data_IF_096575759123
#
_entry.id   IF_096575759123
#
_cell.length_a   1.000
_cell.length_b   1.000
_cell.length_c   1.000
_cell.angle_alpha   90.00
_cell.angle_beta   90.00
_cell.angle_gamma   90.00
#
_symmetry.space_group_name_H-M   'P 1'
#
loop_
_entity.id
_entity.type
_entity.pdbx_description
1 polymer ?
#
# COMPACT_ATOMS: atom_id res chain seq x y z
N UNK A 1 15.59 -0.25 31.31
CA UNK A 1 16.35 -0.42 29.95
C UNK A 1 16.17 -1.78 29.45
N UNK A 2 14.53 -2.30 28.85
CA UNK A 2 13.93 -3.41 28.60
C UNK A 2 15.18 -3.97 27.10
N UNK A 3 15.73 -4.39 26.88
CA UNK A 3 16.17 -4.95 25.65
C UNK A 3 15.29 -6.45 25.34
N UNK A 4 14.50 -6.09 24.07
CA UNK A 4 13.68 -6.99 23.57
C UNK A 4 14.27 -7.39 22.45
N UNK A 5 14.51 -9.02 22.32
CA UNK A 5 15.09 -9.63 21.45
C UNK A 5 14.13 -9.91 20.64
N UNK A 6 14.36 -9.50 18.98
CA UNK A 6 13.39 -10.19 18.22
C UNK A 6 14.38 -10.57 16.62
N UNK A 7 14.14 -12.06 16.51
CA UNK A 7 14.52 -12.55 15.35
C UNK A 7 14.15 -11.70 14.28
N UNK A 8 14.90 -11.38 13.26
CA UNK A 8 14.79 -10.98 12.26
C UNK A 8 14.20 -12.36 11.32
N UNK A 9 14.01 -12.70 10.18
CA UNK A 9 13.59 -13.29 9.30
C UNK A 9 14.69 -14.19 8.43
N UNK A 10 16.10 -13.82 9.20
CA UNK A 10 17.41 -14.04 8.51
C UNK A 10 18.32 -14.84 10.25
N UNK A 11 17.72 -14.92 11.20
CA UNK A 11 18.10 -15.75 12.00
C UNK A 11 18.99 -14.48 13.05
N UNK A 12 19.00 -13.76 12.69
CA UNK A 12 20.10 -11.97 13.03
C UNK A 12 19.42 -11.55 13.87
N UNK A 13 19.91 -11.36 15.52
CA UNK A 13 19.63 -10.43 16.38
C UNK A 13 20.06 -9.57 16.52
N UNK A 14 19.20 -7.90 16.37
CA UNK A 14 19.28 -6.81 16.49
C UNK A 14 19.04 -6.75 17.96
N UNK A 15 19.95 -5.67 18.60
CA UNK A 15 19.50 -4.81 19.57
C UNK A 15 19.18 -3.54 19.32
N UNK A 16 17.62 -3.69 19.70
CA UNK A 16 16.82 -2.74 19.60
C UNK A 16 16.35 -2.13 20.82
N UNK A 17 16.79 -0.71 21.25
CA UNK A 17 16.26 -0.38 22.33
C UNK A 17 14.82 -0.59 22.46
N UNK A 18 14.10 -0.91 21.70
CA UNK A 18 12.54 -0.79 21.81
C UNK A 18 12.09 -1.66 20.64
N UNK A 19 10.63 -2.07 21.06
CA UNK A 19 9.95 -3.08 20.43
C UNK A 19 9.73 -2.68 18.95
N UNK A 20 10.29 -2.98 17.29
CA UNK A 20 10.17 -2.93 16.18
C UNK A 20 8.44 -2.85 16.29
N UNK A 21 7.60 -3.00 16.81
CA UNK A 21 6.15 -3.08 16.61
C UNK A 21 5.54 -1.76 16.87
N UNK A 22 4.54 -1.61 16.31
CA UNK A 22 4.26 -0.25 16.50
C UNK A 22 2.66 -0.30 17.05
N UNK A 23 2.90 -0.28 18.85
CA UNK A 23 1.75 -0.36 19.61
C UNK A 23 0.19 0.24 19.27
N UNK A 24 0.14 1.38 18.86
CA UNK A 24 -1.30 1.60 18.06
C UNK A 24 -0.84 2.40 16.54
N UNK A 25 -1.72 2.31 15.53
CA UNK A 25 -1.78 2.60 13.87
C UNK A 25 -1.62 4.16 13.83
N UNK A 26 -1.94 5.04 15.07
CA UNK A 26 -1.24 6.25 14.89
C UNK A 26 0.13 6.64 14.60
N UNK A 27 0.62 5.65 15.52
CA UNK A 27 2.23 6.11 15.40
C UNK A 27 2.37 5.78 14.30
N UNK A 28 2.01 5.20 12.85
CA UNK A 28 2.56 4.90 11.98
C UNK A 28 2.56 6.25 10.98
N UNK A 29 3.61 6.68 10.11
CA UNK A 29 3.97 7.55 9.16
C UNK A 29 4.24 7.13 8.07
N UNK A 30 4.21 7.95 6.67
CA UNK A 30 4.10 7.47 5.55
C UNK A 30 5.35 8.63 4.98
N UNK A 31 6.24 7.86 3.99
CA UNK A 31 7.50 8.74 3.48
C UNK A 31 7.79 8.12 2.07
N UNK A 32 8.09 8.45 0.95
CA UNK A 32 8.89 8.08 -0.51
C UNK A 32 9.95 6.98 0.02
N UNK A 33 9.82 5.75 -0.73
CA UNK A 33 10.73 4.72 -0.34
C UNK A 33 10.96 4.33 -2.12
N UNK A 34 12.34 3.96 -2.10
CA UNK A 34 12.80 3.68 -3.62
C UNK A 34 11.85 2.45 -4.08
N UNK A 35 11.77 2.44 -5.52
CA UNK A 35 10.63 1.28 -5.84
C UNK A 35 11.15 0.01 -5.76
N UNK A 36 12.55 -0.28 -5.82
CA UNK A 36 13.50 -1.41 -5.81
C UNK A 36 12.94 -2.03 -3.99
N UNK A 37 12.94 -1.37 -3.29
CA UNK A 37 12.48 -2.00 -1.85
C UNK A 37 11.27 -2.06 -1.52
N UNK A 38 10.25 -1.14 -2.11
CA UNK A 38 9.05 -1.56 -2.25
C UNK A 38 8.77 -2.85 -2.84
N UNK A 39 9.12 -3.08 -3.59
CA UNK A 39 9.14 -4.35 -4.49
C UNK A 39 9.54 -5.27 -3.71
N UNK A 40 10.51 -5.39 -3.35
CA UNK A 40 11.30 -6.58 -2.73
C UNK A 40 10.05 -6.22 -1.22
N UNK A 41 9.97 -6.02 -0.78
CA UNK A 41 8.42 -6.08 0.34
C UNK A 41 7.49 -6.49 -0.18
N UNK A 42 7.09 -6.10 -1.27
CA UNK A 42 5.85 -6.82 -2.03
C UNK A 42 6.43 -7.95 -2.30
N UNK A 43 7.10 -8.76 -2.67
CA UNK A 43 7.44 -10.01 -3.26
C UNK A 43 7.48 -11.31 -2.19
N UNK A 44 8.03 -10.06 -0.52
CA UNK A 44 8.10 -11.33 0.19
C UNK A 44 6.92 -11.55 0.92
N UNK A 45 6.22 -10.33 1.23
CA UNK A 45 5.02 -10.14 1.89
C UNK A 45 3.80 -9.87 1.76
N UNK A 46 3.36 -9.81 0.50
CA UNK A 46 1.89 -9.90 -0.16
C UNK A 46 1.51 -11.25 -0.77
N UNK A 47 0.48 -11.38 -0.65
CA UNK A 47 -0.12 -13.14 -0.81
C UNK A 47 0.01 -13.15 -2.07
N UNK A 48 0.13 -12.23 -3.25
CA UNK A 48 0.47 -12.52 -4.58
C UNK A 48 1.77 -12.98 -5.07
N UNK A 49 3.04 -12.48 -4.43
CA UNK A 49 4.51 -13.11 -4.12
C UNK A 49 4.63 -12.02 -5.27
N UNK A 50 4.37 -11.21 -5.75
CA UNK A 50 4.70 -10.01 -7.18
C UNK A 50 4.60 -8.87 -7.29
N UNK A 51 5.45 -7.92 -7.29
CA UNK A 51 4.98 -6.47 -7.53
C UNK A 51 4.64 -6.08 -9.46
N UNK A 52 4.24 -4.91 -8.97
CA UNK A 52 4.03 -3.88 -10.65
C UNK A 52 5.43 -4.07 -11.14
N UNK A 53 5.60 -3.97 -12.38
CA UNK A 53 6.67 -3.57 -12.99
C UNK A 53 7.46 -2.42 -12.89
N UNK A 54 6.35 -1.03 -12.49
CA UNK A 54 6.74 -0.17 -12.39
C UNK A 54 5.76 0.61 -11.25
N UNK A 55 5.84 1.67 -10.81
CA UNK A 55 5.37 2.79 -10.35
C UNK A 55 5.53 4.17 -10.50
N UNK A 56 4.25 4.76 -10.26
CA UNK A 56 4.43 6.40 -10.26
C UNK A 56 4.99 6.76 -9.03
N UNK A 57 4.28 6.42 -7.95
CA UNK A 57 5.58 6.46 -6.66
C UNK A 57 5.21 5.54 -5.56
N UNK A 58 6.13 4.92 -4.98
CA UNK A 58 6.25 4.08 -3.72
C UNK A 58 6.08 4.68 -2.67
N UNK A 59 5.06 4.53 -1.60
CA UNK A 59 5.28 5.09 -0.08
C UNK A 59 5.58 3.67 0.81
N UNK A 60 6.70 4.11 1.98
CA UNK A 60 6.82 3.16 2.59
C UNK A 60 5.91 3.23 3.96
N UNK A 61 5.18 2.43 4.47
CA UNK A 61 4.91 2.97 6.09
C UNK A 61 5.59 2.30 7.20
N UNK A 62 6.03 3.38 8.04
CA UNK A 62 7.01 3.59 8.91
C UNK A 62 6.42 3.38 10.14
N UNK A 63 7.54 2.37 11.07
CA UNK A 63 6.78 3.06 12.69
C UNK A 63 8.62 3.13 13.16
N UNK A 64 9.01 4.33 13.96
CA UNK A 64 10.03 4.94 13.51
C UNK A 64 10.69 4.99 12.70
N UNK A 65 11.84 4.36 12.47
CA UNK A 65 13.05 4.15 11.35
C UNK A 65 12.83 2.71 10.99
N UNK A 66 11.39 2.03 11.46
CA UNK A 66 11.52 0.60 10.61
C UNK A 66 9.74 0.54 9.77
N UNK A 67 10.94 -0.27 8.54
CA UNK A 67 9.71 -0.02 7.39
C UNK A 67 8.46 -1.42 7.69
N UNK A 68 7.21 -1.06 7.85
CA UNK A 68 6.63 -2.10 8.14
C UNK A 68 5.45 -2.17 7.66
N UNK A 69 5.45 -1.67 6.30
CA UNK A 69 4.49 -1.95 4.90
C UNK A 69 4.67 -0.75 4.40
N UNK A 70 4.15 -1.09 3.26
CA UNK A 70 4.30 -0.48 1.65
C UNK A 70 3.29 -0.23 0.82
N UNK A 71 3.13 0.68 -0.30
CA UNK A 71 2.06 1.14 -1.03
C UNK A 71 2.68 1.61 -2.62
N UNK A 72 2.42 0.76 -3.48
CA UNK A 72 2.28 1.09 -4.84
C UNK A 72 1.47 1.28 -5.55
N UNK A 73 1.70 3.02 -6.41
CA UNK A 73 1.19 3.45 -6.67
C UNK A 73 1.03 3.96 -8.16
N UNK A 74 0.51 3.42 -9.18
CA UNK A 74 1.29 2.92 -10.99
C UNK A 74 -0.12 3.64 -11.46
N UNK A 75 0.32 4.10 -12.32
CA UNK A 75 -1.09 4.35 -13.74
C UNK A 75 -2.46 3.41 -13.65
N UNK A 76 -3.50 3.82 -14.10
CA UNK A 76 -4.88 2.92 -14.33
C UNK A 76 -4.38 1.85 -15.25
N UNK A 77 -4.69 1.21 -14.59
CA UNK A 77 -4.61 -0.43 -15.61
C UNK A 77 -5.44 -0.41 -16.54
N UNK A 78 -7.14 -0.08 -16.09
CA UNK A 78 -8.43 0.30 -16.70
C UNK A 78 -7.62 1.63 -18.08
N UNK A 79 -7.52 1.15 -19.19
CA UNK A 79 -7.18 2.25 -20.29
C UNK A 79 -8.41 3.41 -20.64
N UNK A 80 -9.34 3.36 -20.09
CA UNK A 80 -10.82 4.16 -19.74
C UNK A 80 -10.52 5.26 -19.03
N UNK A 81 -9.73 5.10 -17.78
CA UNK A 81 -9.61 5.91 -16.45
C UNK A 81 -8.41 7.28 -16.92
N UNK A 82 -8.55 8.39 -16.60
CA UNK A 82 -7.59 9.20 -16.95
C UNK A 82 -5.96 8.69 -16.10
N UNK A 83 -5.67 8.64 -17.06
CA UNK A 83 -3.93 8.52 -17.31
C UNK A 83 -3.33 8.74 -16.58
N UNK A 84 -3.62 10.72 -16.38
CA UNK A 84 -2.44 11.73 -16.30
C UNK A 84 -2.64 11.65 -15.12
N UNK A 85 -4.06 12.17 -14.52
CA UNK A 85 -3.93 12.70 -13.01
C UNK A 85 -4.85 11.74 -11.59
N UNK A 86 -4.85 10.22 -12.21
CA UNK A 86 -5.61 9.26 -11.50
C UNK A 86 -4.14 8.23 -11.03
N UNK A 87 -4.07 8.29 -9.92
CA UNK A 87 -3.21 6.83 -9.25
C UNK A 87 -3.81 6.25 -9.42
N UNK A 88 -3.66 4.68 -9.40
CA UNK A 88 -4.27 3.33 -8.86
C UNK A 88 -3.19 2.78 -7.95
N UNK A 89 -3.59 2.32 -6.57
CA UNK A 89 -3.23 1.58 -5.52
C UNK A 89 -3.02 -0.19 -6.42
N UNK A 90 -1.84 -0.42 -6.54
CA UNK A 90 -1.68 -1.71 -7.26
C UNK A 90 -1.37 -2.82 -6.21
N UNK A 91 -0.39 -2.21 -5.21
CA UNK A 91 -0.33 -3.23 -3.91
C UNK A 91 0.33 -2.40 -3.01
N UNK A 92 -0.61 -3.20 -2.06
CA UNK A 92 -0.31 -2.93 -0.44
C UNK A 92 -0.60 -3.89 0.84
N UNK A 93 0.81 -3.45 0.92
CA UNK A 93 0.59 -4.96 2.35
C UNK A 93 1.69 -4.21 3.22
N UNK A 94 1.42 -4.54 4.63
CA UNK A 94 1.53 -4.25 6.23
C UNK A 94 1.78 -5.76 6.56
N UNK A 95 3.29 -5.87 7.15
CA UNK A 95 3.42 -6.46 8.23
C UNK A 95 2.68 -7.20 9.08
N UNK A 96 2.37 -8.42 9.24
CA UNK A 96 1.29 -9.51 10.14
C UNK A 96 0.88 -8.42 11.55
N UNK A 97 2.03 -8.29 12.53
CA UNK A 97 1.78 -7.59 13.25
C UNK A 97 1.70 -5.80 13.99
N UNK A 98 1.40 -5.54 12.43
CA UNK A 98 0.59 -4.03 12.78
C UNK A 98 -0.75 -4.23 13.57
N UNK A 99 -0.75 -2.94 14.71
CA UNK A 99 -2.43 -3.69 14.81
C UNK A 99 -3.25 -2.58 14.08
N UNK A 100 -4.26 -3.16 14.78
CA UNK A 100 -5.85 -2.97 14.11
C UNK A 100 -5.71 -1.27 13.37
N UNK A 101 -6.68 -1.48 12.25
CA UNK A 101 -6.69 -0.14 11.15
C UNK A 101 -5.37 0.29 11.14
N UNK A 102 -4.23 -0.08 10.83
CA UNK A 102 -3.01 0.26 10.21
C UNK A 102 -3.09 0.32 8.70
N UNK A 103 -3.77 0.03 7.97
CA UNK A 103 -3.79 -0.41 6.56
C UNK A 103 -4.86 1.13 6.22
N UNK A 104 -5.96 1.46 6.70
CA UNK A 104 -7.04 2.32 6.67
C UNK A 104 -6.08 3.39 7.16
N UNK A 105 -5.48 4.03 8.22
CA UNK A 105 -4.66 4.60 8.58
C UNK A 105 -2.98 4.96 7.55
N UNK A 106 -2.96 3.82 7.03
CA UNK A 106 -1.79 3.92 6.11
C UNK A 106 -2.25 4.74 4.77
N UNK A 107 -3.45 4.43 4.15
CA UNK A 107 -4.37 5.13 2.95
C UNK A 107 -4.76 6.44 3.32
N UNK A 108 -4.61 6.87 4.60
CA UNK A 108 -5.42 8.33 4.77
C UNK A 108 -4.16 9.54 5.13
N UNK A 109 -2.89 8.60 5.34
CA UNK A 109 -1.39 9.39 5.13
C UNK A 109 -1.08 9.55 3.93
N UNK A 110 -1.21 8.39 2.89
CA UNK A 110 -0.79 7.96 1.81
C UNK A 110 -1.59 9.37 1.20
N UNK A 111 -2.61 9.56 1.17
CA UNK A 111 -3.53 10.60 0.35
C UNK A 111 -3.31 11.97 0.87
N UNK A 112 -3.15 12.22 2.11
CA UNK A 112 -2.65 13.03 2.53
C UNK A 112 -1.24 13.87 2.01
N UNK A 113 -0.10 12.69 1.56
CA UNK A 113 1.16 12.86 1.25
C UNK A 113 0.53 13.06 -0.71
N UNK A 114 -0.26 12.17 -1.25
CA UNK A 114 -0.02 12.65 -2.36
C UNK A 114 -0.82 14.02 -2.36
N UNK A 115 -2.18 14.10 -2.61
CA UNK A 115 -2.11 15.93 -2.14
C UNK A 115 -1.55 16.77 -1.87
N UNK A 116 -0.29 16.76 -1.22
CA UNK A 116 0.46 17.69 -0.82
C UNK A 116 2.02 17.61 -1.88
N UNK A 117 2.16 16.24 -2.44
CA UNK A 117 3.62 16.48 -2.95
C UNK A 117 3.05 16.30 -4.55
N UNK A 118 2.15 15.99 -4.87
CA UNK A 118 1.88 15.69 -6.60
C UNK A 118 -0.47 16.46 -6.63
N UNK A 119 0.65 18.22 -6.47
CA UNK A 119 -0.78 18.86 -7.12
C UNK A 119 -1.73 18.30 -8.19
N UNK A 120 -1.23 17.50 -9.03
CA UNK A 120 -1.58 17.13 -10.32
C UNK A 120 -2.60 16.13 -10.42
N UNK A 121 -2.34 15.20 -9.50
CA UNK A 121 -3.25 14.00 -9.07
C UNK A 121 -4.90 14.76 -8.13
N UNK A 122 -5.84 14.00 -9.19
CA UNK A 122 -6.83 14.84 -8.60
C UNK A 122 -7.81 13.31 -7.89
N UNK A 123 -7.45 11.91 -8.28
CA UNK A 123 -8.49 11.00 -7.70
C UNK A 123 -7.26 10.35 -7.57
N UNK A 124 -7.54 9.07 -7.05
CA UNK A 124 -6.77 7.88 -6.30
C UNK A 124 -8.21 6.63 -6.60
N UNK A 125 -7.63 5.57 -6.87
CA UNK A 125 -8.25 4.64 -7.41
C UNK A 125 -8.03 2.95 -6.81
N UNK A 126 -8.81 1.85 -6.75
CA UNK A 126 -8.40 0.69 -6.24
C UNK A 126 -9.29 -0.48 -6.28
N UNK A 127 -8.92 -1.31 -6.75
CA UNK A 127 -9.80 -2.65 -6.75
C UNK A 127 -9.32 -3.56 -5.21
N UNK A 128 -10.52 -3.88 -5.02
CA UNK A 128 -10.59 -5.13 -3.81
C UNK A 128 -11.01 -5.98 -4.56
N UNK A 129 -10.15 -7.77 -4.69
CA UNK A 129 -10.28 -8.90 -4.69
C UNK A 129 -11.55 -9.60 -3.60
N UNK A 130 -12.92 -9.62 -4.22
CA UNK A 130 -13.93 -10.44 -3.36
C UNK A 130 -13.27 -11.84 -3.22
N UNK A 131 -12.57 -12.65 -4.41
CA UNK A 131 -12.34 -13.70 -3.85
C UNK A 131 -11.33 -14.05 -2.77
N UNK A 132 -10.82 -13.40 -2.15
CA UNK A 132 -9.80 -12.85 -1.31
C UNK A 132 -10.14 -12.38 -0.26
N UNK A 133 -11.88 -12.70 0.10
CA UNK A 133 -12.41 -11.75 1.82
C UNK A 133 -12.03 -10.15 1.21
N UNK A 134 -11.66 -9.70 0.44
CA UNK A 134 -11.40 -7.71 0.45
C UNK A 134 -12.53 -7.36 0.04
N UNK A 135 -13.14 -6.92 1.08
CA UNK A 135 -14.62 -6.49 1.04
C UNK A 135 -14.67 -4.55 0.73
N UNK A 136 -13.11 -4.23 0.55
CA UNK A 136 -12.95 -2.52 1.00
C UNK A 136 -12.91 -2.55 2.02
N UNK A 137 -13.40 -3.07 2.96
CA UNK A 137 -13.68 -2.60 4.18
C UNK A 137 -12.20 -0.97 4.99
N UNK A 138 -11.31 -1.24 4.59
CA UNK A 138 -9.74 -0.60 4.88
C UNK A 138 -10.10 0.83 3.90
N UNK A 139 -10.59 0.67 2.56
CA UNK A 139 -10.78 1.70 1.54
C UNK A 139 -11.81 2.75 2.33
N UNK A 140 -13.17 1.78 2.91
CA UNK A 140 -14.42 2.86 3.50
C UNK A 140 -14.12 3.35 4.70
N UNK A 141 -13.05 2.62 5.75
CA UNK A 141 -12.21 3.35 6.92
C UNK A 141 -11.55 4.39 6.69
N UNK A 142 -10.92 4.29 5.49
CA UNK A 142 -9.82 5.68 4.92
C UNK A 142 -10.73 6.60 4.51
N UNK A 143 -12.19 6.89 4.45
CA UNK A 143 -13.09 7.67 3.68
C UNK A 143 -12.86 7.53 2.23
N UNK A 144 -12.78 6.28 1.59
CA UNK A 144 -12.76 6.19 -0.07
C UNK A 144 -14.18 6.07 -0.31
N UNK A 145 -14.83 6.33 -1.58
CA UNK A 145 -16.22 5.26 -1.93
C UNK A 145 -16.18 4.72 -2.75
N UNK A 146 -17.61 3.36 -2.29
CA UNK A 146 -16.91 2.83 -3.53
C UNK A 146 -17.66 2.91 -4.76
N UNK A 147 -17.13 2.67 -5.97
CA UNK A 147 -18.20 3.43 -6.75
C UNK A 147 -18.80 2.11 -8.02
N UNK A 148 -18.70 0.77 -7.76
CA UNK A 148 -19.57 -0.02 -8.28
C UNK A 148 -18.30 -1.18 -8.08
N UNK A 149 -19.15 -2.61 -8.63
CA UNK A 149 -18.45 -3.89 -9.51
C UNK A 149 -17.62 -3.53 -10.21
N UNK A 150 -16.54 -4.18 -10.87
CA UNK A 150 -15.62 -4.45 -12.48
C UNK A 150 -15.64 -5.57 -13.17
N UNK A 151 -16.38 -5.54 -13.46
CA UNK A 151 -16.44 -7.27 -14.37
C UNK A 151 -14.85 -7.43 -15.12
N UNK A 152 -14.72 -8.55 -14.41
CA UNK A 152 -13.44 -8.80 -15.27
C UNK A 152 -13.65 -9.74 -16.50
N UNK A 153 -13.36 -8.56 -17.44
CA UNK A 153 -13.70 -9.12 -18.89
C UNK A 153 -12.53 -8.78 -19.56
N UNK A 154 -11.97 -10.67 -20.55
CA UNK A 154 -10.78 -10.44 -21.45
C UNK A 154 -10.36 -8.92 -22.03
N UNK A 155 -9.25 -9.10 -21.83
CA UNK A 155 -8.82 -8.61 -23.33
C UNK A 155 -9.10 -8.22 -24.48
N UNK A 156 -10.05 -8.11 -24.81
CA UNK A 156 -10.20 -7.62 -25.90
C UNK A 156 -11.51 -6.71 -26.27
N UNK A 157 -11.23 -5.32 -26.49
CA UNK A 157 -12.07 -4.79 -27.79
C UNK A 157 -11.20 -3.72 -28.83
N UNK A 158 -11.49 -3.92 -29.62
CA UNK A 158 -11.20 -3.30 -30.51
C UNK A 158 -11.70 -1.73 -30.95
N UNK A 159 -11.29 -0.39 -30.98
CA UNK A 159 -12.02 0.54 -30.83
C UNK A 159 -13.17 0.98 -32.14
N UNK A 160 -14.37 0.84 -31.01
CA UNK A 160 -15.68 1.62 -31.88
C UNK A 160 -15.12 2.59 -32.72
N UNK A 161 -15.19 2.96 -33.87
CA UNK A 161 -15.31 4.37 -34.65
C UNK A 161 -16.37 5.06 -34.36
#
# INVERSE_FOLDING_TARGET
>A
MVAVIFPDWSGQLFFCDHDPRPPAARELHVRPVAYRVARRFVEMHHYLGYAPLGAKISLGVYYREHLVGVMMFTHPCARLEDQEHTLELSRMVLLDHCPRNSESRALGLAARWVKRNMPEIRRMVAYADPAQGHRGTIYRAAGWRFLGPTEGRPWSHSRRV
#
